data_IF_093233912627
#
_entry.id   IF_093233912627
#
_cell.length_a   1.000
_cell.length_b   1.000
_cell.length_c   1.000
_cell.angle_alpha   90.00
_cell.angle_beta   90.00
_cell.angle_gamma   90.00
#
_symmetry.space_group_name_H-M   'P 1'
#
loop_
_entity.id
_entity.type
_entity.pdbx_description
1 polymer ?
#
# COMPACT_ATOMS: atom_id res chain seq x y z
N UNK A 1 7.16 -2.12 11.89
CA UNK A 1 6.40 -1.39 12.78
C UNK A 1 5.19 -2.09 14.19
N UNK A 2 5.32 -1.36 15.17
CA UNK A 2 5.32 -1.85 16.44
C UNK A 2 3.68 -2.02 15.89
N UNK A 3 2.93 -1.14 16.09
CA UNK A 3 1.22 -1.50 15.50
C UNK A 3 0.93 -0.70 14.50
N UNK A 4 0.10 -1.83 13.29
CA UNK A 4 -0.41 -1.94 12.30
C UNK A 4 -1.57 -2.07 12.39
N UNK A 5 -2.46 -0.96 12.51
CA UNK A 5 -4.06 -1.42 12.93
C UNK A 5 -4.59 -1.83 11.99
N UNK A 6 -4.72 -2.98 11.05
CA UNK A 6 -5.51 -4.06 10.40
C UNK A 6 -6.79 -3.03 10.29
N UNK A 7 -7.81 -3.11 11.16
CA UNK A 7 -8.95 -2.40 11.42
C UNK A 7 -8.86 -1.05 10.86
N UNK A 8 -8.35 -0.04 10.96
CA UNK A 8 -8.12 1.10 10.78
C UNK A 8 -7.77 1.29 9.06
N UNK A 9 -7.09 0.39 8.31
CA UNK A 9 -6.56 0.13 6.83
C UNK A 9 -7.59 -0.08 6.74
N UNK A 10 -8.56 -1.17 6.77
CA UNK A 10 -9.47 -1.86 6.18
C UNK A 10 -10.54 -0.78 5.75
N UNK A 11 -11.14 -0.06 6.78
CA UNK A 11 -12.18 0.62 6.83
C UNK A 11 -11.54 2.12 6.24
N UNK A 12 -10.57 2.62 5.89
CA UNK A 12 -10.17 3.41 4.52
C UNK A 12 -10.30 2.85 3.57
N UNK A 13 -10.13 2.01 3.52
CA UNK A 13 -10.21 1.07 1.83
C UNK A 13 -11.44 1.18 1.15
N UNK A 14 -12.54 1.08 2.59
CA UNK A 14 -13.86 0.54 1.98
C UNK A 14 -14.87 2.23 1.91
N UNK A 15 -13.99 3.15 2.77
CA UNK A 15 -14.42 4.64 2.71
C UNK A 15 -14.25 4.95 1.47
N UNK A 16 -13.00 4.58 0.47
CA UNK A 16 -12.43 5.02 -0.70
C UNK A 16 -12.58 4.27 -1.61
N UNK A 17 -12.71 3.01 -1.75
CA UNK A 17 -12.70 2.21 -2.81
C UNK A 17 -12.98 2.90 -4.06
N UNK A 18 -14.45 3.49 -3.55
CA UNK A 18 -15.05 4.44 -4.82
C UNK A 18 -15.15 5.73 -4.93
N UNK A 19 -13.96 6.16 -4.20
CA UNK A 19 -14.24 7.61 -4.32
C UNK A 19 -12.87 8.30 -4.41
N UNK A 20 -12.45 9.48 -4.11
CA UNK A 20 -11.03 9.95 -3.73
C UNK A 20 -11.20 10.62 -2.68
N UNK A 21 -10.25 10.68 -1.67
CA UNK A 21 -9.77 11.15 -0.70
C UNK A 21 -9.12 12.66 -1.80
N UNK A 22 -9.43 13.77 -1.37
CA UNK A 22 -9.27 14.96 -1.91
C UNK A 22 -7.63 15.37 -1.28
N UNK A 23 -7.17 15.06 -0.18
CA UNK A 23 -5.83 15.27 0.06
C UNK A 23 -4.69 14.51 -0.42
N UNK A 24 -4.97 13.58 -1.21
CA UNK A 24 -3.91 12.98 -2.22
C UNK A 24 -4.24 13.63 -3.58
N UNK A 25 -3.50 13.57 -4.56
CA UNK A 25 -3.43 14.03 -5.71
C UNK A 25 -3.85 12.55 -7.07
N UNK A 26 -4.22 12.88 -7.94
CA UNK A 26 -4.17 11.52 -8.47
C UNK A 26 -3.59 11.29 -9.60
N UNK A 27 -3.02 9.68 -9.24
CA UNK A 27 -2.00 9.47 -10.17
C UNK A 27 -2.41 8.58 -11.60
N UNK A 28 -3.32 8.48 -11.96
CA UNK A 28 -3.80 7.98 -12.82
C UNK A 28 -3.48 8.10 -14.25
N UNK A 29 -3.01 9.26 -14.81
CA UNK A 29 -2.38 9.66 -15.73
C UNK A 29 -0.52 9.39 -15.45
N UNK A 30 -0.23 8.78 -14.47
CA UNK A 30 0.93 8.83 -14.30
C UNK A 30 1.41 7.34 -14.00
N UNK A 31 0.78 6.54 -14.97
CA UNK A 31 1.00 5.04 -14.36
C UNK A 31 0.10 4.30 -13.75
N UNK A 32 -1.03 5.09 -12.83
CA UNK A 32 -2.17 4.88 -12.39
C UNK A 32 -1.96 4.98 -10.79
N UNK A 33 -3.20 4.34 -10.12
CA UNK A 33 -3.08 5.01 -8.85
C UNK A 33 -3.65 3.97 -7.32
N UNK A 34 -3.46 2.92 -8.05
CA UNK A 34 -3.53 1.74 -7.19
C UNK A 34 -2.51 1.66 -5.78
N UNK A 35 -1.26 2.17 -6.29
CA UNK A 35 -0.26 1.83 -5.31
C UNK A 35 -0.03 3.40 -4.23
N UNK A 36 -0.95 3.88 -4.75
CA UNK A 36 -1.09 5.47 -4.07
C UNK A 36 -2.21 4.95 -3.21
N UNK A 37 -3.15 4.51 -3.54
CA UNK A 37 -4.59 4.32 -2.94
C UNK A 37 -3.86 3.33 -1.44
N UNK A 38 -3.13 2.41 -1.92
CA UNK A 38 -2.90 1.38 -0.87
C UNK A 38 -1.53 1.95 -0.02
N UNK A 39 -0.82 2.76 -0.35
CA UNK A 39 0.31 3.51 0.93
C UNK A 39 -0.83 4.41 2.15
N UNK A 40 -2.16 4.84 0.93
CA UNK A 40 -2.89 5.47 1.89
C UNK A 40 -3.61 4.90 2.94
N UNK A 41 -3.66 3.64 2.82
CA UNK A 41 -4.58 2.60 3.40
C UNK A 41 -3.80 2.27 4.40
N UNK A 42 -2.46 2.08 4.60
CA UNK A 42 -1.37 1.80 4.92
C UNK A 42 -0.69 3.07 6.42
N UNK A 43 -0.58 4.27 5.66
CA UNK A 43 -0.74 5.29 6.72
C UNK A 43 -2.11 5.40 7.49
N UNK A 44 -3.16 5.27 7.12
CA UNK A 44 -4.43 5.24 7.93
C UNK A 44 -4.38 4.12 8.97
N UNK A 45 -3.94 3.34 8.88
CA UNK A 45 -3.56 2.06 9.92
C UNK A 45 -2.33 2.08 10.74
N UNK A 46 -1.45 3.58 10.55
CA UNK A 46 -0.69 4.07 11.68
C UNK A 46 0.79 3.76 11.03
N UNK A 47 1.00 3.37 10.00
CA UNK A 47 2.32 3.25 9.11
C UNK A 47 2.81 4.85 9.39
N UNK A 48 4.15 4.54 9.46
CA UNK A 48 4.66 6.04 9.75
C UNK A 48 5.84 6.12 8.30
N UNK A 49 5.73 7.55 7.51
CA UNK A 49 6.37 8.03 7.38
C UNK A 49 7.91 7.41 7.12
N UNK A 50 8.47 7.22 6.01
CA UNK A 50 10.03 7.33 5.86
C UNK A 50 10.33 8.50 5.18
N UNK A 51 11.34 9.65 5.22
CA UNK A 51 11.52 10.71 4.40
C UNK A 51 13.02 10.75 3.93
N UNK A 52 13.06 9.67 3.12
CA UNK A 52 14.53 9.20 2.43
C UNK A 52 14.17 9.57 0.82
N UNK A 53 14.49 10.27 -0.13
CA UNK A 53 14.03 10.70 -1.17
C UNK A 53 13.97 9.15 -2.25
N UNK A 54 14.91 8.46 -2.22
CA UNK A 54 15.15 7.03 -3.13
C UNK A 54 14.47 5.63 -2.34
N UNK A 55 15.39 5.19 -1.58
CA UNK A 55 14.71 4.36 -0.37
C UNK A 55 13.77 4.64 0.47
N UNK A 56 12.75 5.22 0.50
CA UNK A 56 11.67 5.53 1.41
C UNK A 56 10.25 5.44 0.93
N UNK A 57 9.09 5.91 1.57
CA UNK A 57 8.08 5.78 1.55
C UNK A 57 7.41 7.12 2.54
N UNK A 58 7.01 7.45 1.77
CA UNK A 58 6.46 9.64 2.30
C UNK A 58 5.36 9.39 1.10
N UNK A 59 4.58 10.88 1.27
CA UNK A 59 4.02 11.63 0.25
C UNK A 59 3.76 12.63 1.06
N UNK A 60 4.03 14.12 -0.06
CA UNK A 60 3.59 15.41 0.74
C UNK A 60 3.06 15.68 -0.18
N UNK A 61 3.46 15.82 -1.38
CA UNK A 61 2.72 16.55 -2.93
C UNK A 61 3.33 15.66 -3.68
N UNK A 62 2.23 16.00 -4.95
CA UNK A 62 2.48 15.74 -6.11
C UNK A 62 4.39 15.20 -6.45
N UNK A 63 4.67 16.61 -6.52
CA UNK A 63 5.56 16.90 -6.93
C UNK A 63 6.93 16.40 -5.64
N UNK A 64 6.66 15.81 -4.61
CA UNK A 64 7.41 15.32 -3.53
C UNK A 64 7.10 14.22 -2.42
N UNK A 65 7.08 12.83 -3.26
CA UNK A 65 7.10 11.49 -2.73
C UNK A 65 7.54 10.60 -3.29
N UNK A 66 8.17 9.57 -2.19
CA UNK A 66 9.09 8.41 -2.81
C UNK A 66 8.06 7.83 -3.72
N UNK A 67 9.20 6.68 -4.53
CA UNK A 67 8.76 5.98 -5.69
C UNK A 67 7.83 4.75 -5.09
N UNK A 68 8.28 4.56 -3.93
CA UNK A 68 7.38 3.78 -3.09
C UNK A 68 5.91 4.14 -2.92
N UNK A 69 5.86 5.01 -2.40
CA UNK A 69 4.27 5.33 -2.38
C UNK A 69 3.15 5.57 -3.68
N UNK A 70 3.91 5.46 -4.38
CA UNK A 70 3.38 5.49 -5.84
C UNK A 70 3.66 4.10 -6.97
N UNK A 71 4.56 3.48 -6.98
CA UNK A 71 4.97 2.48 -7.71
C UNK A 71 4.76 0.96 -7.24
N UNK A 72 4.17 0.43 -7.88
CA UNK A 72 4.30 -1.45 -7.51
C UNK A 72 5.60 -2.05 -7.26
N UNK A 73 6.55 -1.93 -8.12
CA UNK A 73 8.20 -2.41 -7.51
C UNK A 73 8.32 -1.82 -6.49
N UNK A 74 8.41 -0.78 -6.48
CA UNK A 74 8.96 0.14 -5.46
C UNK A 74 8.51 -0.18 -3.97
N UNK A 75 7.42 0.05 -4.12
CA UNK A 75 6.41 -0.25 -2.95
C UNK A 75 7.05 -1.89 -2.23
N UNK A 76 6.98 -3.10 -2.87
CA UNK A 76 7.61 -4.46 -3.11
C UNK A 76 8.66 -4.24 -2.63
N UNK A 77 9.58 -3.74 -3.04
CA UNK A 77 11.36 -3.92 -2.82
C UNK A 77 11.67 -2.62 -1.53
N UNK A 78 10.47 -1.90 -1.30
CA UNK A 78 10.58 -1.31 0.40
C UNK A 78 10.05 -2.34 1.45
N UNK A 79 8.86 -2.42 1.09
CA UNK A 79 8.05 -3.46 2.00
C UNK A 79 8.94 -4.82 2.58
N UNK A 80 9.72 -5.02 1.84
CA UNK A 80 10.63 -6.26 1.86
C UNK A 80 12.10 -6.22 2.28
N UNK A 81 12.29 -5.13 2.01
CA UNK A 81 13.63 -5.16 2.64
C UNK A 81 14.06 -3.71 3.38
N UNK A 82 13.23 -3.21 3.87
CA UNK A 82 13.46 -2.08 5.02
C UNK A 82 12.91 -2.42 6.76
N UNK A 83 14.13 -2.20 6.78
CA UNK A 83 14.01 -2.38 8.34
C UNK A 83 15.14 -1.09 9.42
N UNK A 84 13.92 0.02 9.36
CA UNK A 84 13.88 1.54 9.96
C UNK A 84 12.64 1.50 10.23
N UNK A 85 12.26 2.76 9.71
CA UNK A 85 10.88 3.25 10.19
C UNK A 85 10.07 3.74 9.07
N UNK A 86 8.67 3.07 9.37
CA UNK A 86 7.98 2.95 8.19
C UNK A 86 7.01 1.28 8.34
N UNK A 87 6.45 0.59 7.44
CA UNK A 87 5.91 -0.30 7.02
C UNK A 87 7.28 -1.26 6.47
N UNK A 88 7.06 -2.39 6.94
CA UNK A 88 7.51 -3.39 6.59
C UNK A 88 6.83 -4.63 6.69
N UNK A 89 7.33 -5.57 5.79
CA UNK A 89 6.61 -6.92 5.21
C UNK A 89 6.93 -7.82 4.89
N UNK A 90 6.55 -9.39 4.75
CA UNK A 90 7.07 -10.31 4.45
C UNK A 90 6.10 -11.13 3.52
N UNK A 91 6.77 -11.77 2.77
CA UNK A 91 5.57 -12.79 1.80
C UNK A 91 4.63 -14.06 2.58
N UNK A 92 3.86 -14.44 2.72
CA UNK A 92 3.40 -15.20 2.95
C UNK A 92 2.06 -15.93 2.27
N UNK A 93 1.94 -16.84 2.76
CA UNK A 93 1.06 -18.04 1.74
C UNK A 93 -0.65 -17.19 2.10
N UNK A 94 -1.78 -17.60 0.58
CA UNK A 94 -2.83 -16.75 0.88
C UNK A 94 -3.54 -17.79 2.12
N UNK A 95 -3.01 -18.87 2.36
CA UNK A 95 -4.22 -19.63 3.81
C UNK A 95 -3.35 -18.60 4.92
N UNK A 96 -2.36 -17.78 4.93
CA UNK A 96 -2.29 -17.39 6.42
C UNK A 96 -2.60 -15.81 5.79
N UNK A 97 -3.06 -15.41 5.09
CA UNK A 97 -2.75 -13.82 4.86
C UNK A 97 -4.42 -13.20 5.53
N UNK A 98 -4.34 -12.27 6.12
CA UNK A 98 -5.87 -11.43 6.74
C UNK A 98 -5.97 -10.25 5.95
N UNK A 99 -6.80 -9.82 6.58
CA UNK A 99 -7.48 -8.26 6.29
C UNK A 99 -6.40 -7.70 6.86
N UNK A 100 -6.13 -6.15 5.75
CA UNK A 100 -4.87 -4.93 6.29
C UNK A 100 -3.85 -5.80 5.51
N UNK A 101 -3.35 -6.87 5.22
CA UNK A 101 -2.42 -7.59 4.19
C UNK A 101 -2.33 -6.78 2.57
N UNK A 102 -1.15 -7.25 2.00
CA UNK A 102 -1.46 -6.54 0.55
C UNK A 102 -0.95 -7.73 -0.71
N UNK A 103 -1.50 -7.18 -1.75
CA UNK A 103 -2.09 -8.62 -2.78
C UNK A 103 -0.77 -7.49 -3.83
N UNK A 104 -0.18 -8.11 -4.44
CA UNK A 104 0.60 -7.45 -5.69
C UNK A 104 0.34 -8.79 -6.49
N UNK A 105 -0.01 -8.34 -7.87
CA UNK A 105 -0.58 -9.19 -9.02
C UNK A 105 0.87 -9.44 -9.88
N UNK A 106 1.14 -9.87 -10.76
CA UNK A 106 2.31 -10.44 -11.63
C UNK A 106 1.95 -10.78 -12.85
N UNK A 107 2.09 -10.22 -13.76
CA UNK A 107 1.80 -10.25 -15.21
C UNK A 107 2.62 -10.44 -15.73
N UNK A 108 3.32 -11.44 -15.77
CA UNK A 108 4.59 -11.78 -16.22
C UNK A 108 5.93 -11.09 -15.53
N UNK A 109 7.10 -10.43 -16.26
CA UNK A 109 7.92 -10.19 -16.00
C UNK A 109 8.06 -9.04 -14.66
N UNK A 110 7.06 -8.41 -14.54
CA UNK A 110 6.68 -7.36 -13.48
C UNK A 110 5.63 -7.41 -12.94
N UNK A 111 5.57 -7.06 -11.51
CA UNK A 111 4.52 -6.92 -10.86
C UNK A 111 3.82 -5.60 -10.97
N UNK A 112 2.71 -5.58 -11.76
CA UNK A 112 1.63 -4.56 -12.04
C UNK A 112 0.55 -3.94 -11.22
N UNK A 113 0.01 -4.53 -9.98
CA UNK A 113 -0.92 -3.70 -9.46
C UNK A 113 -0.81 -4.63 -7.58
N UNK A 114 -1.44 -3.51 -7.19
CA UNK A 114 -1.26 -3.29 -5.90
C UNK A 114 -2.92 -3.17 -4.71
N UNK A 115 -3.16 -4.18 -4.42
CA UNK A 115 -4.42 -4.42 -3.72
C UNK A 115 -4.46 -4.44 -2.08
N UNK A 116 -5.39 -4.50 -1.12
CA UNK A 116 -5.60 -5.06 -0.03
C UNK A 116 -6.31 -5.61 0.24
N UNK A 117 -6.12 -6.86 1.27
CA UNK A 117 -7.28 -7.97 1.50
C UNK A 117 -8.39 -7.02 2.95
N UNK A 118 -9.63 -7.05 1.96
CA UNK A 118 -10.65 -6.53 3.24
C UNK A 118 -10.92 -7.55 4.06
N UNK A 119 -11.15 -8.45 3.28
CA UNK A 119 -11.80 -9.79 4.19
C UNK A 119 -11.20 -11.26 3.82
N UNK A 120 -11.49 -12.51 4.72
CA UNK A 120 -11.31 -13.23 4.08
C UNK A 120 -11.97 -14.77 4.63
N UNK A 121 -13.56 -13.88 5.02
CA UNK A 121 -14.33 -15.26 5.72
C UNK A 121 -15.10 -16.45 4.50
N UNK A 122 -14.83 -15.74 3.15
CA UNK A 122 -15.26 -16.61 2.29
C UNK A 122 -14.73 -16.41 0.86
N UNK A 123 -13.29 -16.42 1.13
CA UNK A 123 -11.97 -16.20 0.21
C UNK A 123 -11.89 -14.98 0.49
N UNK A 124 -11.18 -14.43 -0.01
CA UNK A 124 -10.19 -13.14 -0.49
C UNK A 124 -11.08 -12.37 -1.06
N UNK A 125 -11.16 -11.53 -0.46
CA UNK A 125 -11.87 -10.23 -0.92
C UNK A 125 -11.10 -8.99 -1.01
N UNK A 126 -10.95 -8.28 -1.86
CA UNK A 126 -9.48 -6.86 -1.93
C UNK A 126 -10.17 -5.98 -2.56
N UNK A 127 -9.59 -4.98 -2.03
CA UNK A 127 -9.89 -3.51 -2.39
C UNK A 127 -9.07 -3.11 -3.71
#
# INVERSE_FOLDING_TARGET
MPFYNRTRAVLYAERWAYSRNPAYDNFDAMGGDCTNFISQCLFAGGAKMQYRKTFGWYYTDLNNRAPAWTGVNPLYKFLTENKGTGPYGTECAAADAEPGDLVQLNFGAEWAHTLLIVSVKNGITVA
#
